data_IF_667833900434
#
_entry.id   IF_667833900434
#
_cell.length_a   1.000
_cell.length_b   1.000
_cell.length_c   1.000
_cell.angle_alpha   90.00
_cell.angle_beta   90.00
_cell.angle_gamma   90.00
#
_symmetry.space_group_name_H-M   'P 1'
#
loop_
_entity.id
_entity.type
_entity.pdbx_description
1 polymer ?
#
# COMPACT_ATOMS: atom_id res chain seq x y z
N UNK A 1 21.73 -18.39 0.11
CA UNK A 1 22.25 -17.72 -1.05
C UNK A 1 21.68 -16.42 -1.66
N UNK A 2 21.93 -15.49 -2.34
CA UNK A 2 21.34 -13.84 -2.29
C UNK A 2 22.19 -13.10 -4.15
N UNK A 3 21.16 -13.17 -4.27
CA UNK A 3 21.47 -12.32 -5.96
C UNK A 3 20.46 -11.17 -5.88
N UNK A 4 21.05 -10.14 -6.37
CA UNK A 4 20.57 -9.03 -7.09
C UNK A 4 19.23 -8.27 -6.27
N UNK A 5 19.42 -8.80 -5.24
CA UNK A 5 18.34 -8.62 -3.74
C UNK A 5 17.53 -8.85 -3.75
N UNK A 6 17.61 -10.21 -4.48
CA UNK A 6 16.56 -11.92 -4.03
C UNK A 6 17.60 -12.79 -3.49
N UNK A 7 16.61 -13.47 -2.38
CA UNK A 7 17.18 -14.37 -1.87
C UNK A 7 16.33 -16.11 -2.02
N UNK A 8 16.60 -17.11 -1.82
CA UNK A 8 16.07 -17.83 -2.08
C UNK A 8 15.41 -18.60 -0.14
N UNK A 9 14.50 -19.54 -0.45
CA UNK A 9 14.01 -20.04 1.15
C UNK A 9 12.97 -21.22 0.57
N UNK A 10 13.54 -22.47 1.38
CA UNK A 10 12.65 -23.71 0.97
C UNK A 10 11.15 -23.02 1.07
N UNK A 11 10.50 -24.02 0.37
CA UNK A 11 8.63 -24.20 0.35
C UNK A 11 8.32 -24.71 1.40
N UNK A 12 7.97 -24.41 2.35
CA UNK A 12 7.02 -24.84 3.39
C UNK A 12 6.04 -25.57 3.34
N UNK A 13 5.39 -26.45 1.61
CA UNK A 13 4.84 -27.33 1.12
C UNK A 13 4.76 -28.64 1.59
N UNK A 14 3.91 -29.21 2.91
CA UNK A 14 4.04 -30.67 2.69
C UNK A 14 4.62 -31.49 1.35
N UNK A 15 5.37 -32.20 1.37
CA UNK A 15 5.68 -33.11 0.33
C UNK A 15 6.48 -32.42 -0.61
N UNK A 16 7.30 -30.86 -0.49
CA UNK A 16 8.18 -30.04 -1.43
C UNK A 16 9.68 -29.80 -0.97
N UNK A 17 9.73 -31.14 -0.51
CA UNK A 17 11.81 -31.44 -0.04
C UNK A 17 12.74 -30.91 -1.91
N UNK A 18 12.93 -29.79 -1.56
CA UNK A 18 14.15 -29.39 -2.69
C UNK A 18 13.41 -28.33 -3.25
N UNK A 19 11.99 -27.61 -3.56
CA UNK A 19 11.43 -26.43 -3.68
C UNK A 19 11.93 -25.10 -3.16
N UNK A 20 12.21 -24.49 -3.97
CA UNK A 20 13.29 -22.90 -3.28
C UNK A 20 11.89 -21.86 -3.97
N UNK A 21 11.25 -21.02 -3.34
CA UNK A 21 10.78 -19.84 -3.10
C UNK A 21 11.75 -18.74 -3.68
N UNK A 22 11.50 -17.68 -4.25
CA UNK A 22 12.04 -16.40 -4.77
C UNK A 22 11.58 -15.45 -3.74
N UNK A 23 12.77 -14.97 -2.65
CA UNK A 23 11.87 -13.99 -1.53
C UNK A 23 12.65 -12.74 -2.51
N UNK A 24 12.26 -11.60 -1.74
CA UNK A 24 12.63 -10.53 -1.78
C UNK A 24 13.45 -9.64 -0.09
N UNK A 25 14.65 -9.71 -0.02
CA UNK A 25 15.33 -9.33 1.03
C UNK A 25 15.08 -8.32 1.58
N UNK A 26 15.15 -8.53 2.94
CA UNK A 26 15.01 -7.40 4.18
C UNK A 26 15.54 -5.77 4.05
N UNK A 27 16.45 -5.60 2.81
CA UNK A 27 17.25 -4.56 2.64
C UNK A 27 16.59 -3.44 1.75
N UNK A 28 15.62 -4.40 0.81
CA UNK A 28 14.99 -3.75 -0.16
C UNK A 28 13.61 -3.18 0.12
N UNK A 29 13.25 -4.22 1.21
CA UNK A 29 11.84 -3.60 1.89
C UNK A 29 12.33 -2.38 2.75
N UNK A 30 12.82 -2.42 3.10
CA UNK A 30 13.70 -0.83 3.96
C UNK A 30 13.53 0.10 2.95
N UNK A 31 14.49 -0.32 2.07
CA UNK A 31 14.56 0.91 0.89
C UNK A 31 13.24 1.35 1.03
N UNK A 32 12.32 0.36 -0.15
CA UNK A 32 11.27 0.52 -0.16
C UNK A 32 10.13 1.61 0.58
N UNK A 33 10.16 1.00 1.73
CA UNK A 33 9.33 1.59 3.13
C UNK A 33 10.21 3.15 3.08
N UNK A 34 11.25 3.30 3.09
CA UNK A 34 11.84 4.68 3.28
C UNK A 34 11.40 5.29 2.33
N UNK A 35 11.82 5.21 0.86
CA UNK A 35 10.74 5.78 -0.39
C UNK A 35 9.61 6.28 -0.56
N UNK A 36 8.70 5.49 0.31
CA UNK A 36 7.65 5.43 0.47
C UNK A 36 6.80 7.10 1.70
N UNK A 37 7.90 6.46 2.56
CA UNK A 37 7.82 7.63 3.71
C UNK A 37 8.24 8.92 3.35
N UNK A 38 9.23 9.03 2.70
CA UNK A 38 9.81 10.28 1.84
C UNK A 38 8.74 11.14 1.05
N UNK A 39 8.06 10.03 0.19
CA UNK A 39 7.31 10.73 -0.66
C UNK A 39 5.73 11.09 -0.19
N UNK A 40 5.34 10.17 1.21
CA UNK A 40 4.80 10.37 2.16
C UNK A 40 4.79 11.65 3.06
N UNK A 41 5.43 12.19 3.27
CA UNK A 41 5.84 13.20 4.66
C UNK A 41 5.00 13.99 4.28
N UNK A 42 4.34 14.77 5.74
CA UNK A 42 3.14 15.17 5.44
C UNK A 42 3.82 16.84 5.72
N UNK A 43 5.06 17.35 5.57
CA UNK A 43 5.59 18.37 5.61
C UNK A 43 6.06 18.89 4.26
N UNK A 44 5.93 17.78 3.29
CA UNK A 44 6.29 18.29 1.66
C UNK A 44 5.33 18.96 1.28
N UNK A 45 5.94 19.98 0.66
CA UNK A 45 4.70 21.15 -0.21
C UNK A 45 4.23 20.34 -1.44
N UNK A 46 3.35 18.95 -1.50
CA UNK A 46 3.43 18.26 -2.57
C UNK A 46 1.82 18.38 -2.55
N UNK A 47 0.61 18.50 -3.74
CA UNK A 47 -0.59 18.10 -3.66
C UNK A 47 -0.80 16.91 -3.86
N UNK A 48 -1.80 16.28 -3.40
CA UNK A 48 -2.09 15.08 -3.19
C UNK A 48 -2.38 14.29 -4.55
N UNK A 49 -2.18 14.94 -5.65
CA UNK A 49 -2.38 14.08 -6.33
C UNK A 49 -0.91 14.17 -7.27
N UNK A 50 -0.22 14.95 -6.98
CA UNK A 50 1.30 14.82 -7.71
C UNK A 50 1.84 13.38 -6.58
N UNK A 51 1.69 13.80 -4.96
CA UNK A 51 1.99 12.70 -4.39
C UNK A 51 1.26 10.94 -4.68
N UNK A 52 0.20 11.29 -5.05
CA UNK A 52 -0.50 9.81 -5.71
C UNK A 52 0.57 9.48 -7.00
N UNK A 53 0.48 10.43 -7.95
CA UNK A 53 1.68 10.25 -9.10
C UNK A 53 3.13 9.22 -8.60
N UNK A 54 3.55 10.07 -7.71
CA UNK A 54 5.15 10.08 -7.28
C UNK A 54 4.87 8.27 -6.85
N UNK A 55 4.04 8.13 -5.97
CA UNK A 55 3.74 7.29 -5.41
C UNK A 55 2.97 5.97 -6.00
N UNK A 56 2.32 5.83 -7.17
CA UNK A 56 2.00 5.32 -8.24
C UNK A 56 3.35 4.88 -9.14
N UNK A 57 4.31 5.75 -9.43
CA UNK A 57 5.73 5.31 -10.66
C UNK A 57 6.76 4.66 -9.47
N UNK A 58 6.56 5.22 -8.47
CA UNK A 58 7.92 4.24 -7.48
C UNK A 58 6.93 2.60 -7.02
N UNK A 59 5.66 2.63 -6.87
CA UNK A 59 5.17 1.54 -6.37
C UNK A 59 5.14 0.13 -8.14
N UNK A 60 5.23 0.85 -8.77
CA UNK A 60 4.84 0.30 -9.99
C UNK A 60 6.25 -0.19 -10.61
N UNK A 61 7.44 0.47 -10.67
CA UNK A 61 9.01 0.20 -10.85
C UNK A 61 9.38 -0.94 -10.02
N UNK A 62 9.15 -0.38 -8.35
CA UNK A 62 9.73 -1.83 -7.30
C UNK A 62 8.77 -3.04 -7.69
N UNK A 63 7.64 -3.10 -7.86
CA UNK A 63 6.52 -4.05 -8.04
C UNK A 63 7.02 -4.84 -9.14
N UNK A 64 7.70 -4.16 -10.28
CA UNK A 64 8.25 -4.91 -11.66
C UNK A 64 9.25 -5.45 -11.59
N UNK A 65 9.96 -5.16 -11.04
CA UNK A 65 11.45 -5.37 -10.50
C UNK A 65 11.16 -6.96 -9.48
N UNK A 66 10.84 -6.91 -8.91
CA UNK A 66 10.33 -8.12 -7.61
C UNK A 66 8.66 -8.97 -8.12
N UNK A 67 8.53 -8.29 -9.18
CA UNK A 67 7.12 -9.60 -10.08
C UNK A 67 7.23 -11.11 -10.09
N UNK A 68 8.45 -11.38 -9.30
CA UNK A 68 8.65 -13.09 -9.60
C UNK A 68 8.60 -13.75 -8.12
N UNK A 69 9.07 -12.88 -7.24
CA UNK A 69 9.01 -13.27 -5.92
C UNK A 69 7.31 -13.68 -5.43
N UNK A 70 7.84 -14.37 -4.49
CA UNK A 70 6.79 -14.00 -3.67
C UNK A 70 6.28 -13.21 -2.58
N UNK A 71 5.79 -12.44 -2.62
CA UNK A 71 5.67 -10.97 -2.30
C UNK A 71 4.67 -10.43 -1.45
N UNK A 72 3.34 -10.97 -1.98
CA UNK A 72 2.10 -10.58 -2.19
C UNK A 72 1.61 -10.28 -0.67
N UNK A 73 1.45 -10.88 0.24
CA UNK A 73 1.44 -10.89 1.95
C UNK A 73 2.23 -9.68 2.74
N UNK A 74 3.25 -9.38 2.08
CA UNK A 74 3.94 -8.19 2.50
C UNK A 74 3.66 -6.97 1.95
N UNK A 75 3.30 -7.20 0.84
CA UNK A 75 2.96 -6.64 -0.03
C UNK A 75 1.43 -5.57 0.93
N UNK A 76 0.27 -6.14 0.76
CA UNK A 76 -0.67 -6.08 1.83
C UNK A 76 -0.48 -5.53 3.17
N UNK A 77 0.24 -6.20 3.77
CA UNK A 77 0.92 -5.07 4.84
C UNK A 77 1.67 -3.40 4.91
N UNK A 78 2.04 -3.64 3.59
CA UNK A 78 2.66 -2.27 3.48
C UNK A 78 1.87 -1.14 2.60
N UNK A 79 1.08 -1.98 2.17
CA UNK A 79 -0.22 -0.78 1.20
C UNK A 79 -1.26 -0.49 2.51
N UNK A 80 -1.29 -1.54 3.97
CA UNK A 80 -2.03 -1.06 4.78
C UNK A 80 -1.62 0.35 5.75
N UNK A 81 -0.05 0.48 5.79
CA UNK A 81 0.81 1.35 6.34
C UNK A 81 0.92 2.34 5.24
N UNK A 82 0.23 2.64 3.84
CA UNK A 82 0.73 3.19 2.86
C UNK A 82 -0.22 4.26 3.04
N UNK A 83 -2.05 3.52 3.06
CA UNK A 83 -2.84 4.11 3.23
C UNK A 83 -3.17 5.44 4.54
N UNK A 84 -2.85 4.54 5.90
CA UNK A 84 -2.60 5.13 6.92
C UNK A 84 -1.50 6.48 6.44
N UNK A 85 -0.43 6.40 6.18
CA UNK A 85 0.06 7.31 5.88
C UNK A 85 -0.48 8.22 4.87
N UNK A 86 -1.37 8.42 3.67
CA UNK A 86 -2.46 9.16 2.49
C UNK A 86 -3.14 9.52 3.89
N UNK A 87 -3.98 8.82 4.80
CA UNK A 87 -4.67 9.50 5.64
C UNK A 87 -4.37 10.27 6.85
N UNK A 88 -3.24 10.41 6.88
CA UNK A 88 -2.68 11.29 8.39
C UNK A 88 -2.32 12.42 6.98
N UNK A 89 -1.73 12.73 5.98
CA UNK A 89 -1.16 13.33 5.08
C UNK A 89 -2.88 14.44 5.06
N UNK A 90 -3.87 13.82 4.78
CA UNK A 90 -5.06 14.28 4.20
C UNK A 90 -5.28 14.68 5.80
N UNK A 91 -5.21 14.36 7.02
CA UNK A 91 -5.55 15.12 8.17
C UNK A 91 -4.64 16.25 8.13
N UNK A 92 -3.74 16.48 8.00
CA UNK A 92 -2.32 17.59 8.26
C UNK A 92 -3.11 18.09 7.03
N UNK A 93 -3.28 18.27 6.37
CA UNK A 93 -3.81 18.98 5.09
C UNK A 93 -4.78 20.42 5.56
N UNK A 94 -5.49 19.42 6.28
CA UNK A 94 -6.77 20.14 6.86
C UNK A 94 -6.57 21.10 7.94
N UNK A 95 -5.60 21.25 8.40
CA UNK A 95 -4.75 22.06 9.44
C UNK A 95 -5.78 22.83 10.45
N UNK A 96 -6.90 23.81 10.29
CA UNK A 96 -8.03 23.82 11.31
C UNK A 96 -8.62 22.99 11.94
N UNK A 97 -9.02 23.28 13.14
CA UNK A 97 -10.24 22.20 13.89
C UNK A 97 -11.53 22.25 12.92
N UNK A 98 -12.06 23.44 12.39
CA UNK A 98 -13.63 23.53 11.65
C UNK A 98 -13.14 23.42 10.26
N UNK A 99 -12.04 23.31 9.26
CA UNK A 99 -11.88 22.68 8.29
C UNK A 99 -12.35 21.23 8.59
N UNK A 100 -11.44 20.47 9.41
CA UNK A 100 -11.59 19.08 9.57
C UNK A 100 -13.16 18.63 10.16
N UNK A 101 -13.78 19.69 10.88
CA UNK A 101 -15.12 19.07 10.53
C UNK A 101 -15.90 19.27 9.98
N UNK A 102 -16.06 20.42 8.65
CA UNK A 102 -16.74 20.70 7.79
C UNK A 102 -16.15 19.41 6.92
N UNK A 103 -15.07 19.12 6.66
CA UNK A 103 -14.56 17.87 5.49
C UNK A 103 -15.35 16.66 6.30
N UNK A 104 -15.25 16.33 7.40
CA UNK A 104 -15.95 15.13 7.87
C UNK A 104 -17.40 15.06 7.84
N UNK A 105 -17.76 16.03 7.97
CA UNK A 105 -19.43 16.13 7.53
C UNK A 105 -19.77 16.08 5.90
N UNK A 106 -18.64 16.52 5.12
CA UNK A 106 -18.84 16.57 3.81
C UNK A 106 -18.66 15.03 3.24
N UNK A 107 -17.77 14.09 4.32
CA UNK A 107 -17.55 12.61 4.03
C UNK A 107 -18.85 11.60 4.04
N UNK A 108 -19.84 11.93 5.40
CA UNK A 108 -20.39 11.56 5.49
C UNK A 108 -20.33 11.30 6.81
N UNK A 109 -19.50 12.15 7.89
CA UNK A 109 -19.52 11.64 9.41
C UNK A 109 -20.84 12.65 10.40
N UNK A 110 -21.39 12.16 11.37
CA UNK A 110 -23.02 12.39 11.82
C UNK A 110 -21.96 13.85 12.30
N UNK A 111 -22.53 14.88 12.67
CA UNK A 111 -21.84 16.17 13.07
C UNK A 111 -21.40 16.19 14.57
N UNK A 112 -22.02 15.83 15.37
CA UNK A 112 -21.65 15.33 16.95
C UNK A 112 -20.27 14.54 16.79
N UNK A 113 -19.74 13.63 16.11
CA UNK A 113 -18.92 12.75 16.05
C UNK A 113 -17.92 13.61 15.35
N UNK A 114 -18.22 14.72 14.30
CA UNK A 114 -17.31 15.30 13.39
C UNK A 114 -16.52 16.43 14.25
N UNK A 115 -17.81 17.13 15.14
CA UNK A 115 -17.12 18.05 16.23
C UNK A 115 -16.24 17.17 17.29
N UNK A 116 -16.59 16.10 17.72
CA UNK A 116 -15.94 15.59 18.48
C UNK A 116 -14.71 15.31 18.69
N UNK A 117 -14.30 14.52 16.64
CA UNK A 117 -12.96 14.31 16.50
C UNK A 117 -12.25 15.29 15.52
N UNK A 118 -13.32 16.45 15.35
CA UNK A 118 -12.03 17.83 15.13
C UNK A 118 -11.32 18.22 16.08
N UNK A 119 -11.63 18.36 17.38
CA UNK A 119 -11.03 18.80 18.22
C UNK A 119 -10.37 17.95 19.49
N UNK A 120 -10.15 16.90 19.10
CA UNK A 120 -9.05 15.77 19.68
C UNK A 120 -8.05 15.87 20.20
N UNK A 121 -7.19 15.87 21.23
CA UNK A 121 -6.06 16.32 21.60
C UNK A 121 -5.21 15.06 21.00
N UNK A 122 -5.46 13.76 20.14
CA UNK A 122 -4.60 13.08 19.96
C UNK A 122 -3.94 13.03 19.06
N UNK A 123 -2.65 12.38 18.81
CA UNK A 123 -1.64 12.94 17.78
C UNK A 123 -2.34 12.39 16.29
N UNK A 124 -2.17 13.12 15.42
CA UNK A 124 -2.57 12.77 14.49
C UNK A 124 -2.27 11.24 13.28
N UNK A 125 -1.63 11.07 13.69
CA UNK A 125 -1.22 9.60 13.19
C UNK A 125 -2.26 8.19 14.13
N UNK A 126 -2.48 8.49 14.91
CA UNK A 126 -3.53 8.00 16.14
C UNK A 126 -4.88 7.82 15.36
N UNK A 127 -4.95 9.73 14.72
CA UNK A 127 -6.38 10.09 14.38
C UNK A 127 -6.33 8.88 12.57
N UNK A 128 -5.23 9.26 12.41
CA UNK A 128 -5.02 8.46 10.88
C UNK A 128 -5.69 6.73 10.61
N UNK A 129 -5.04 5.97 11.93
CA UNK A 129 -5.59 4.74 12.12
C UNK A 129 -6.79 4.06 12.94
N UNK A 130 -7.38 5.89 13.69
CA UNK A 130 -8.47 5.39 14.26
C UNK A 130 -9.85 5.25 13.33
N UNK A 131 -10.65 4.10 13.64
CA UNK A 131 -12.01 3.91 12.71
C UNK A 131 -12.52 5.23 11.99
N UNK A 132 -12.63 6.19 12.63
CA UNK A 132 -12.91 7.87 11.97
C UNK A 132 -12.32 7.81 10.80
N UNK A 133 -11.39 7.96 10.87
CA UNK A 133 -10.56 8.13 9.20
C UNK A 133 -10.71 6.81 8.44
N UNK A 134 -10.53 5.79 8.85
CA UNK A 134 -10.79 4.66 8.18
C UNK A 134 -12.26 4.50 7.65
N UNK A 135 -12.80 4.64 8.13
CA UNK A 135 -14.38 4.34 7.66
C UNK A 135 -14.83 5.69 6.52
N UNK A 136 -13.91 6.77 6.70
CA UNK A 136 -14.44 7.96 5.99
C UNK A 136 -13.16 7.98 4.67
N UNK A 137 -12.16 7.81 4.85
CA UNK A 137 -11.80 7.43 4.11
C UNK A 137 -10.97 5.67 3.87
N UNK A 138 -12.10 5.83 2.86
CA UNK A 138 -11.94 4.11 2.32
C UNK A 138 -11.01 3.98 1.03
N UNK A 139 -10.69 2.35 1.01
CA UNK A 139 -9.76 2.47 0.05
C UNK A 139 -10.29 3.03 -1.51
N UNK A 140 -11.74 2.94 -2.00
CA UNK A 140 -12.26 2.93 -3.20
C UNK A 140 -12.51 4.85 -3.47
N UNK A 141 -12.50 5.61 -1.78
CA UNK A 141 -12.56 6.94 -2.25
C UNK A 141 -11.26 7.44 -2.71
N UNK A 142 -9.90 6.12 -1.91
CA UNK A 142 -8.51 6.91 -2.73
C UNK A 142 -8.25 6.34 -4.01
N UNK A 143 -9.18 5.01 -4.02
CA UNK A 143 -8.90 4.96 -5.71
C UNK A 143 -9.64 5.69 -6.96
N UNK A 144 -10.55 6.60 -5.94
CA UNK A 144 -11.31 7.69 -7.40
C UNK A 144 -10.40 8.20 -7.52
N UNK A 145 -9.18 8.67 -6.63
CA UNK A 145 -8.40 10.04 -6.03
C UNK A 145 -6.68 9.04 -7.05
N UNK A 146 -6.79 8.48 -7.35
CA UNK A 146 -6.29 7.70 -8.48
C UNK A 146 -4.96 6.88 -7.79
N UNK A 147 -4.91 6.77 -6.22
CA UNK A 147 -4.36 5.77 -5.65
C UNK A 147 -4.28 4.38 -6.11
N UNK A 148 -3.60 3.68 -6.39
CA UNK A 148 -3.37 2.27 -6.87
C UNK A 148 -2.72 1.38 -5.56
N UNK A 149 -3.09 0.71 -5.58
CA UNK A 149 -2.26 -0.68 -4.11
C UNK A 149 -1.75 -1.16 -5.09
N UNK A 150 -0.42 -1.74 -3.68
CA UNK A 150 1.02 -2.58 -4.80
C UNK A 150 0.39 -3.54 -4.93
N UNK A 151 -0.69 -4.10 -4.30
CA UNK A 151 -0.88 -5.73 -3.95
C UNK A 151 -2.11 -6.08 -5.45
N UNK A 152 -2.61 -4.79 -5.70
CA UNK A 152 -3.59 -5.25 -7.14
C UNK A 152 -2.84 -4.88 -7.85
N UNK A 153 -1.88 -3.81 -8.03
CA UNK A 153 -0.85 -4.17 -9.43
C UNK A 153 -0.36 -5.23 -9.77
N UNK A 154 0.44 -5.99 -8.09
CA UNK A 154 1.06 -7.44 -8.03
C UNK A 154 0.32 -8.36 -9.11
N UNK A 155 -0.83 -8.12 -8.61
CA UNK A 155 -1.93 -9.21 -8.64
C UNK A 155 -1.92 -9.00 -10.81
N UNK A 156 -1.94 -8.45 -10.68
CA UNK A 156 -1.98 -8.13 -12.65
C UNK A 156 -1.01 -8.16 -13.34
N UNK A 157 0.23 -8.28 -12.51
CA UNK A 157 1.41 -8.18 -13.39
C UNK A 157 2.52 -9.21 -13.26
N UNK A 158 2.31 -9.97 -11.96
CA UNK A 158 2.88 -11.22 -11.73
C UNK A 158 2.59 -12.20 -12.77
N UNK A 159 3.52 -12.58 -13.11
CA UNK A 159 3.50 -14.46 -13.70
C UNK A 159 3.02 -15.15 -13.60
N UNK A 160 3.09 -15.72 -11.71
CA UNK A 160 2.30 -16.56 -11.13
C UNK A 160 0.78 -16.72 -11.41
N UNK A 161 0.12 -15.64 -11.77
CA UNK A 161 -1.46 -15.23 -11.68
C UNK A 161 -1.38 -14.83 -13.05
N UNK A 162 -0.60 -14.42 -14.24
CA UNK A 162 -0.94 -14.08 -15.14
C UNK A 162 -0.30 -14.83 -16.84
N UNK A 163 -0.25 -16.28 -16.34
CA UNK A 163 0.50 -16.96 -17.02
C UNK A 163 -0.24 -16.49 -18.36
N UNK A 164 0.68 -16.15 -19.83
CA UNK A 164 0.42 -16.35 -21.17
C UNK A 164 -0.51 -17.91 -21.44
N UNK A 165 -1.48 -18.16 -22.34
CA UNK A 165 -1.54 -19.31 -22.01
C UNK A 165 -0.75 -19.89 -23.31
N UNK A 166 0.18 -19.54 -23.98
CA UNK A 166 1.42 -20.02 -24.64
C UNK A 166 2.67 -20.43 -23.60
N UNK A 167 2.45 -20.52 -22.67
CA UNK A 167 3.95 -20.45 -21.53
C UNK A 167 3.05 -22.09 -20.42
N UNK A 168 1.81 -22.14 -20.89
CA UNK A 168 1.41 -23.62 -19.95
C UNK A 168 2.32 -24.85 -20.74
N UNK A 169 2.99 -25.77 -19.98
CA UNK A 169 2.87 -26.76 -20.36
C UNK A 169 2.67 -28.04 -20.82
N UNK A 170 1.73 -28.35 -21.63
CA UNK A 170 0.83 -28.95 -22.05
C UNK A 170 0.61 -30.55 -21.49
N UNK A 171 0.05 -30.62 -20.09
CA UNK A 171 0.05 -31.65 -19.80
C UNK A 171 -0.67 -33.03 -20.61
N UNK A 172 0.08 -33.59 -21.28
CA UNK A 172 -0.14 -34.85 -21.83
C UNK A 172 -0.75 -35.46 -20.50
N UNK A 173 -1.93 -35.85 -20.99
CA UNK A 173 -3.02 -36.44 -20.32
C UNK A 173 -2.74 -38.29 -21.00
N UNK A 174 -2.14 -39.12 -19.93
CA UNK A 174 -1.34 -40.16 -20.01
C UNK A 174 -2.42 -41.59 -19.22
#
# INVERSE_FOLDING_TARGET
FQILGHGFTSSFENGAKGKYQIVVLDKSWKKLKASIKEVTRKTAPLSFDERNTKLKLLQRGWVNYFKLGNIGSKLKSIDSWTRNRLRYCIWTDWKKPERKRKNLIRLGVPPSKAYQFSRTRKGGWVIAQSPIMVTTITLERLRKRGYESMNDYYEKVSPMFNEPLYTRPVRTVV
#
